data_IF_200911281947
#
_entry.id   IF_200911281947
#
_cell.length_a   1.000
_cell.length_b   1.000
_cell.length_c   1.000
_cell.angle_alpha   90.00
_cell.angle_beta   90.00
_cell.angle_gamma   90.00
#
_symmetry.space_group_name_H-M   'P 1'
#
loop_
_entity.id
_entity.type
_entity.pdbx_description
1 polymer ?
#
# COMPACT_ATOMS: atom_id res chain seq x y z
N UNK A 1 -48.89 14.53 46.50
CA UNK A 1 -48.32 15.62 45.27
C UNK A 1 -48.45 16.52 45.19
N UNK A 2 -47.60 17.50 45.69
CA UNK A 2 -48.13 18.98 45.61
C UNK A 2 -48.07 19.50 44.09
N UNK A 3 -48.97 20.59 43.71
CA UNK A 3 -48.66 21.39 42.17
C UNK A 3 -47.20 21.55 42.26
N UNK A 4 -46.44 22.09 42.94
CA UNK A 4 -45.16 22.61 42.61
C UNK A 4 -44.25 21.69 42.60
N UNK A 5 -44.54 19.70 42.77
CA UNK A 5 -43.54 19.34 42.73
C UNK A 5 -43.96 18.59 41.53
N UNK A 6 -45.21 18.73 40.48
CA UNK A 6 -45.27 18.79 39.22
C UNK A 6 -45.18 19.63 38.30
N UNK A 7 -44.76 20.92 38.83
CA UNK A 7 -44.24 21.72 37.98
C UNK A 7 -42.67 21.39 37.75
N UNK A 8 -41.97 21.58 38.91
CA UNK A 8 -40.71 20.95 38.97
C UNK A 8 -40.52 19.99 38.22
N UNK A 9 -40.90 18.91 38.29
CA UNK A 9 -40.57 17.83 37.19
C UNK A 9 -40.74 18.08 35.36
N UNK A 10 -42.00 19.17 35.51
CA UNK A 10 -42.25 19.43 33.89
C UNK A 10 -41.41 20.33 33.35
N UNK A 11 -40.70 21.43 34.27
CA UNK A 11 -39.56 22.11 33.64
C UNK A 11 -37.88 21.07 33.76
N UNK A 12 -37.94 20.42 34.45
CA UNK A 12 -36.82 19.32 34.27
C UNK A 12 -36.97 18.61 33.15
N UNK A 13 -37.94 18.08 32.72
CA UNK A 13 -38.38 17.30 31.82
C UNK A 13 -38.22 17.57 30.60
N UNK A 14 -38.90 18.96 30.62
CA UNK A 14 -38.29 20.16 29.01
C UNK A 14 -37.22 20.50 29.03
N UNK A 15 -36.45 20.81 30.12
CA UNK A 15 -35.09 21.16 29.52
C UNK A 15 -33.98 19.89 29.35
N UNK A 16 -34.42 18.58 29.69
CA UNK A 16 -33.80 17.50 29.31
C UNK A 16 -34.05 17.29 27.92
N UNK A 17 -35.45 17.38 27.63
CA UNK A 17 -36.33 17.04 25.93
C UNK A 17 -35.53 18.45 25.14
N UNK A 18 -35.03 19.65 25.10
CA UNK A 18 -34.43 20.73 24.91
C UNK A 18 -32.64 19.89 24.54
N UNK A 19 -31.86 19.84 25.32
CA UNK A 19 -30.47 18.93 25.22
C UNK A 19 -30.76 17.48 24.48
N UNK A 20 -31.69 16.58 24.60
CA UNK A 20 -31.74 15.60 23.71
C UNK A 20 -32.14 15.82 22.39
N UNK A 21 -32.93 16.58 21.77
CA UNK A 21 -33.30 17.78 20.27
C UNK A 21 -31.34 17.94 20.04
N UNK A 22 -31.21 19.04 20.76
CA UNK A 22 -30.18 19.58 20.22
C UNK A 22 -28.78 18.66 19.80
N UNK A 23 -28.67 17.33 21.40
CA UNK A 23 -27.51 16.49 21.21
C UNK A 23 -27.80 15.65 19.50
N UNK A 24 -29.40 15.17 19.81
CA UNK A 24 -29.62 14.36 18.32
C UNK A 24 -28.87 15.38 16.55
N UNK A 25 -29.61 16.42 16.70
CA UNK A 25 -29.48 17.27 15.55
C UNK A 25 -27.76 17.45 15.49
N UNK A 26 -26.97 17.56 16.75
CA UNK A 26 -25.39 17.48 16.44
C UNK A 26 -25.18 16.43 15.98
N UNK A 27 -25.20 15.45 16.26
CA UNK A 27 -25.20 13.54 16.37
C UNK A 27 -25.28 13.55 15.04
N UNK A 28 -26.26 14.46 14.12
CA UNK A 28 -26.96 13.70 13.14
C UNK A 28 -26.05 14.41 12.16
N UNK A 29 -25.23 15.67 12.07
CA UNK A 29 -24.34 16.50 11.30
C UNK A 29 -23.06 16.09 11.94
N UNK A 30 -22.68 15.11 12.33
CA UNK A 30 -21.51 14.16 12.04
C UNK A 30 -20.95 13.83 10.87
N UNK A 31 -21.92 12.63 10.24
CA UNK A 31 -21.66 11.83 9.22
C UNK A 31 -22.88 12.43 8.42
N UNK A 32 -22.33 12.15 7.37
CA UNK A 32 -22.63 12.03 5.88
C UNK A 32 -24.27 10.86 5.97
N UNK A 33 -25.09 11.48 4.93
CA UNK A 33 -25.65 10.16 4.76
C UNK A 33 -25.06 9.20 4.10
N UNK A 34 -23.71 8.73 3.70
CA UNK A 34 -23.15 7.57 3.71
C UNK A 34 -22.18 6.95 4.54
N UNK A 35 -22.41 7.76 5.89
CA UNK A 35 -21.84 7.62 7.21
C UNK A 35 -20.64 7.84 6.89
N UNK A 36 -19.97 9.02 6.22
CA UNK A 36 -18.56 9.18 6.50
C UNK A 36 -18.78 11.08 6.99
N UNK A 37 -17.67 10.94 8.17
CA UNK A 37 -17.12 12.00 8.40
C UNK A 37 -17.29 13.28 7.93
N UNK A 38 -18.49 14.60 7.91
CA UNK A 38 -17.94 15.79 7.55
C UNK A 38 -16.79 16.53 8.06
N UNK A 39 -16.58 17.15 6.98
CA UNK A 39 -15.27 18.05 7.26
C UNK A 39 -14.84 19.06 8.45
N UNK A 40 -15.91 19.44 9.13
CA UNK A 40 -16.45 20.44 10.12
C UNK A 40 -16.43 19.86 11.09
N UNK A 41 -17.41 18.37 11.18
CA UNK A 41 -17.92 17.86 12.26
C UNK A 41 -17.28 18.30 13.65
N UNK A 42 -17.88 19.15 14.80
CA UNK A 42 -17.41 18.95 16.41
C UNK A 42 -17.79 17.56 16.97
N UNK A 43 -16.72 16.67 16.53
CA UNK A 43 -17.02 14.92 17.48
C UNK A 43 -16.58 15.42 19.07
N UNK A 44 -15.45 15.94 19.38
CA UNK A 44 -15.43 16.01 20.63
C UNK A 44 -16.42 16.84 21.70
N UNK A 45 -16.91 18.19 21.01
CA UNK A 45 -18.03 18.69 21.91
C UNK A 45 -19.55 17.68 21.78
N UNK A 46 -19.51 17.26 20.58
CA UNK A 46 -20.78 16.30 20.71
C UNK A 46 -20.86 15.60 21.80
N UNK A 47 -19.75 14.62 22.05
CA UNK A 47 -19.08 13.41 22.57
C UNK A 47 -19.47 14.57 23.97
N UNK A 48 -18.68 15.32 24.56
CA UNK A 48 -19.22 16.18 25.83
C UNK A 48 -20.59 16.25 26.04
N UNK A 49 -21.48 16.35 25.31
CA UNK A 49 -22.66 17.14 25.33
C UNK A 49 -23.20 15.64 25.88
N UNK A 50 -22.92 14.29 24.96
CA UNK A 50 -23.62 12.95 25.50
C UNK A 50 -23.43 12.82 26.93
N UNK A 51 -22.22 12.73 26.91
CA UNK A 51 -21.48 12.38 28.11
C UNK A 51 -22.27 12.76 29.55
N UNK A 52 -22.75 13.96 29.42
CA UNK A 52 -23.53 15.05 30.03
C UNK A 52 -24.98 14.53 30.54
N UNK A 53 -25.82 13.94 29.65
CA UNK A 53 -26.96 13.29 29.84
C UNK A 53 -26.78 12.15 29.88
N UNK A 54 -25.61 10.79 29.96
CA UNK A 54 -25.35 9.50 30.16
C UNK A 54 -26.34 9.33 31.50
N UNK A 55 -26.03 9.93 32.81
CA UNK A 55 -26.92 9.59 33.78
C UNK A 55 -27.73 9.41 33.64
N UNK A 56 -28.86 10.49 33.14
CA UNK A 56 -30.11 10.76 33.09
C UNK A 56 -31.19 10.20 32.23
N UNK A 57 -30.58 9.99 31.59
CA UNK A 57 -31.17 9.32 29.93
C UNK A 57 -30.32 8.10 29.30
N UNK A 58 -29.64 7.27 29.57
CA UNK A 58 -28.86 6.06 29.63
C UNK A 58 -29.64 5.45 28.16
N UNK A 59 -30.30 5.61 28.02
CA UNK A 59 -30.98 4.59 26.65
C UNK A 59 -30.66 5.54 25.81
N UNK A 60 -31.07 6.89 25.47
CA UNK A 60 -30.84 8.04 24.73
C UNK A 60 -29.16 7.66 24.41
N UNK A 61 -28.10 8.09 25.27
CA UNK A 61 -27.19 8.28 25.38
C UNK A 61 -26.68 6.80 24.48
N UNK A 62 -26.63 6.07 24.78
CA UNK A 62 -26.44 4.61 23.96
C UNK A 62 -26.60 4.75 22.37
N UNK A 63 -27.93 5.39 22.08
CA UNK A 63 -28.33 5.48 20.71
C UNK A 63 -27.45 6.23 19.93
N UNK A 64 -27.18 7.45 20.42
CA UNK A 64 -26.31 8.83 19.95
C UNK A 64 -24.85 8.26 20.24
N UNK A 65 -24.60 7.65 21.02
CA UNK A 65 -23.03 7.51 21.67
C UNK A 65 -22.82 6.71 20.10
N UNK A 66 -23.30 5.42 19.79
CA UNK A 66 -23.05 5.06 18.28
C UNK A 66 -22.34 5.38 17.79
N UNK A 67 -23.21 6.28 16.69
CA UNK A 67 -22.71 7.49 15.66
C UNK A 67 -21.78 8.22 16.18
N UNK A 68 -21.60 8.67 17.59
CA UNK A 68 -20.72 9.50 17.71
C UNK A 68 -19.25 9.13 18.06
N UNK A 69 -19.89 7.56 18.19
CA UNK A 69 -18.12 6.63 18.28
C UNK A 69 -17.20 6.37 16.78
N UNK A 70 -18.53 6.10 16.03
CA UNK A 70 -17.98 5.79 14.64
C UNK A 70 -17.38 7.21 14.15
N UNK A 71 -17.94 8.44 14.20
CA UNK A 71 -17.25 9.19 14.11
C UNK A 71 -15.63 9.86 14.22
N UNK A 72 -15.43 9.67 15.77
CA UNK A 72 -14.37 9.70 16.22
C UNK A 72 -13.60 8.54 15.33
N UNK A 73 -13.79 7.20 15.40
CA UNK A 73 -13.18 6.40 14.84
C UNK A 73 -12.31 7.04 13.18
N UNK A 74 -13.52 7.53 12.52
CA UNK A 74 -12.76 7.96 11.51
C UNK A 74 -11.82 9.65 11.51
N UNK A 75 -12.50 10.86 12.55
CA UNK A 75 -11.45 11.27 13.07
C UNK A 75 -10.34 10.89 13.60
N UNK A 76 -10.04 9.94 13.93
CA UNK A 76 -8.97 9.05 14.21
C UNK A 76 -7.88 8.68 13.58
N UNK A 77 -8.79 7.77 12.35
CA UNK A 77 -7.96 7.58 11.05
C UNK A 77 -7.71 8.66 10.35
N UNK A 78 -8.15 9.26 9.91
CA UNK A 78 -7.93 10.98 9.60
C UNK A 78 -6.26 11.76 10.11
N UNK A 79 -6.48 11.63 11.75
CA UNK A 79 -5.59 11.77 12.40
C UNK A 79 -4.11 10.86 12.02
N UNK A 80 -4.27 9.15 12.02
CA UNK A 80 -3.22 8.81 12.06
C UNK A 80 -2.52 9.02 10.33
N UNK A 81 -3.32 9.09 9.26
CA UNK A 81 -3.05 9.43 8.27
C UNK A 81 -2.54 10.44 7.81
N UNK A 82 -2.39 11.73 8.48
CA UNK A 82 -1.75 13.07 8.34
C UNK A 82 -0.26 12.87 9.25
N UNK A 83 -0.47 11.99 9.96
CA UNK A 83 0.86 11.96 10.72
C UNK A 83 1.51 11.16 10.14
N UNK A 84 1.05 9.60 9.42
CA UNK A 84 1.89 8.65 8.93
C UNK A 84 2.65 9.70 7.43
N UNK A 85 2.16 10.48 7.26
CA UNK A 85 2.55 11.19 5.75
C UNK A 85 3.01 12.38 6.39
N UNK A 86 3.33 13.06 7.37
CA UNK A 86 4.03 14.31 7.85
C UNK A 86 5.18 13.13 8.84
N UNK A 87 5.59 12.29 8.89
CA UNK A 87 6.59 11.32 9.35
C UNK A 87 7.85 10.85 7.76
N UNK A 88 7.24 11.78 6.59
CA UNK A 88 7.72 11.34 5.56
C UNK A 88 8.40 13.00 5.18
N UNK A 89 8.10 14.13 5.95
CA UNK A 89 8.02 15.53 5.51
C UNK A 89 9.21 16.34 7.02
N UNK A 90 9.83 17.24 6.48
CA UNK A 90 10.25 17.63 8.19
C UNK A 90 9.94 18.28 8.94
N UNK A 91 8.48 18.42 8.52
CA UNK A 91 7.81 19.19 9.68
C UNK A 91 6.21 19.16 8.41
N UNK A 92 5.46 19.97 9.85
CA UNK A 92 3.80 19.57 9.60
C UNK A 92 3.67 20.22 8.08
N UNK A 93 4.14 21.26 7.84
CA UNK A 93 3.97 22.35 6.84
C UNK A 93 4.22 21.86 5.53
N UNK A 94 4.76 20.50 5.57
CA UNK A 94 4.68 19.37 4.15
C UNK A 94 5.38 20.16 2.91
N UNK A 95 6.20 20.67 3.20
CA UNK A 95 6.89 21.83 2.09
C UNK A 95 8.07 20.98 2.02
N UNK A 96 8.92 20.37 2.73
CA UNK A 96 10.05 19.69 2.14
C UNK A 96 10.18 18.05 2.72
N UNK A 97 10.83 17.44 1.84
CA UNK A 97 10.51 15.99 2.34
C UNK A 97 11.86 15.58 2.73
N UNK A 98 11.73 14.70 3.54
CA UNK A 98 13.67 14.09 4.38
C UNK A 98 14.14 13.55 3.15
N UNK A 99 15.65 13.56 3.28
CA UNK A 99 16.28 12.77 2.61
C UNK A 99 16.22 11.55 2.58
N UNK A 100 15.94 11.24 3.79
CA UNK A 100 16.03 9.70 4.20
C UNK A 100 14.65 8.59 4.15
N UNK A 101 13.85 9.11 3.30
CA UNK A 101 12.81 8.58 3.48
C UNK A 101 13.05 7.35 2.46
N UNK A 102 11.99 6.32 2.75
CA UNK A 102 12.67 4.71 2.13
C UNK A 102 11.50 4.59 1.65
N UNK A 103 10.91 4.00 0.86
CA UNK A 103 10.00 2.82 0.60
C UNK A 103 8.86 2.13 1.37
N UNK A 104 9.55 1.54 2.44
CA UNK A 104 8.64 0.99 3.40
C UNK A 104 7.97 2.18 4.07
N UNK A 105 8.26 3.25 4.16
CA UNK A 105 7.81 4.49 4.81
C UNK A 105 6.43 5.53 4.21
N UNK A 106 6.68 5.16 3.02
CA UNK A 106 6.04 5.58 1.81
C UNK A 106 4.70 4.45 2.00
N UNK A 107 4.66 3.17 1.85
CA UNK A 107 3.91 2.24 1.97
C UNK A 107 3.01 2.32 3.12
N UNK A 108 3.76 2.60 4.23
CA UNK A 108 3.01 2.91 5.24
C UNK A 108 1.93 3.86 5.23
N UNK A 109 2.39 5.07 5.18
CA UNK A 109 1.77 5.79 4.52
C UNK A 109 0.41 5.96 3.73
N UNK A 110 0.49 5.20 2.61
CA UNK A 110 -0.47 4.76 1.41
C UNK A 110 -1.57 4.14 2.75
N UNK A 111 -1.16 2.98 3.11
CA UNK A 111 -2.26 2.23 4.01
C UNK A 111 -3.05 2.59 4.83
N UNK A 112 -2.44 3.98 5.49
CA UNK A 112 -3.25 4.82 5.99
C UNK A 112 -4.22 5.74 5.60
N UNK A 113 -3.75 6.05 4.09
CA UNK A 113 -4.52 6.85 3.36
C UNK A 113 -5.56 6.37 2.92
N UNK A 114 -5.42 4.82 2.85
CA UNK A 114 -6.64 4.08 2.08
C UNK A 114 -7.88 3.64 3.27
N UNK A 115 -7.41 3.65 4.38
CA UNK A 115 -8.17 3.53 5.12
C UNK A 115 -9.05 5.06 5.58
N UNK A 116 -8.84 5.99 5.20
CA UNK A 116 -9.31 6.89 5.04
C UNK A 116 -11.01 7.24 4.30
N UNK A 117 -11.85 7.45 5.27
CA UNK A 117 -13.14 7.81 4.00
C UNK A 117 -13.63 8.94 3.48
N UNK A 118 -13.12 10.06 4.59
CA UNK A 118 -13.67 11.17 4.06
C UNK A 118 -13.06 11.94 3.00
N UNK A 119 -13.83 11.67 1.68
CA UNK A 119 -13.18 12.10 0.13
C UNK A 119 -11.82 13.24 0.03
N UNK A 120 -12.12 14.59 0.87
CA UNK A 120 -11.43 15.54 0.86
C UNK A 120 -9.91 15.76 1.90
N UNK A 121 -10.24 14.86 2.72
CA UNK A 121 -8.97 14.37 3.60
C UNK A 121 -8.08 13.51 3.03
N UNK A 122 -8.91 12.40 2.31
CA UNK A 122 -8.37 11.47 1.23
C UNK A 122 -7.76 12.33 0.10
N UNK A 123 -7.79 13.01 -0.60
CA UNK A 123 -7.99 13.92 -1.83
C UNK A 123 -5.93 14.55 -1.46
N UNK A 124 -6.11 15.50 -0.32
CA UNK A 124 -5.21 16.24 0.64
C UNK A 124 -3.51 15.00 0.42
N UNK A 125 -4.35 14.08 1.17
CA UNK A 125 -3.57 12.86 1.55
C UNK A 125 -2.91 12.28 0.16
N UNK A 126 -3.48 11.97 -0.79
CA UNK A 126 -3.10 12.02 -2.45
C UNK A 126 -1.67 12.91 -2.95
N UNK A 127 -2.40 14.37 -2.71
CA UNK A 127 -1.31 15.61 -3.61
C UNK A 127 0.02 14.89 -2.78
N UNK A 128 0.07 14.88 -1.55
CA UNK A 128 1.26 15.11 -0.67
C UNK A 128 1.94 13.63 -1.03
N UNK A 129 1.38 12.51 -0.83
CA UNK A 129 2.07 11.26 -1.04
C UNK A 129 2.45 11.27 -2.80
N UNK A 130 1.50 11.62 -3.28
CA UNK A 130 2.50 11.74 -5.25
C UNK A 130 4.06 12.42 -5.02
N UNK A 131 3.78 13.33 -4.26
CA UNK A 131 5.60 14.20 -4.30
C UNK A 131 6.14 13.33 -3.77
N UNK A 132 5.61 12.74 -2.80
CA UNK A 132 6.92 11.30 -2.37
C UNK A 132 7.41 10.77 -3.12
N UNK A 133 6.62 10.12 -3.66
CA UNK A 133 6.34 9.01 -4.64
C UNK A 133 7.57 9.62 -6.07
N UNK A 134 7.09 10.65 -6.32
CA UNK A 134 8.38 11.41 -6.89
C UNK A 134 9.80 11.01 -6.67
N UNK A 135 9.74 11.62 -5.79
CA UNK A 135 11.21 12.27 -4.87
C UNK A 135 11.85 10.86 -4.60
N UNK A 136 11.40 9.58 -4.34
CA UNK A 136 11.42 8.30 -3.80
C UNK A 136 12.20 7.99 -5.48
N UNK A 137 11.41 8.04 -6.62
CA UNK A 137 11.63 7.56 -7.60
C UNK A 137 13.18 8.22 -8.35
N UNK A 138 12.91 9.81 -7.55
CA UNK A 138 14.61 10.28 -8.35
C UNK A 138 15.40 10.11 -7.77
N UNK A 139 15.24 9.88 -6.42
CA UNK A 139 16.41 8.99 -5.20
C UNK A 139 16.80 8.01 -5.54
N UNK A 140 16.37 6.94 -6.08
CA UNK A 140 16.55 5.60 -6.52
C UNK A 140 17.23 5.27 -7.62
N UNK A 141 16.75 6.70 -8.48
CA UNK A 141 17.89 6.66 -10.10
C UNK A 141 18.85 6.98 -9.89
N UNK A 142 18.75 8.11 -8.98
CA UNK A 142 20.34 9.06 -8.95
C UNK A 142 21.25 7.63 -8.07
N UNK A 143 20.91 6.74 -7.02
CA UNK A 143 21.63 6.02 -6.30
C UNK A 143 22.30 4.97 -7.66
N UNK A 144 21.33 4.71 -8.37
CA UNK A 144 21.14 3.23 -9.46
C UNK A 144 22.44 4.33 -10.54
N UNK A 145 22.91 4.88 -10.43
CA UNK A 145 23.61 5.83 -11.42
C UNK A 145 25.02 5.91 -10.82
N UNK A 146 24.77 5.98 -9.67
CA UNK A 146 26.10 6.61 -8.67
C UNK A 146 26.61 4.55 -8.52
N UNK A 147 25.32 3.68 -8.17
CA UNK A 147 26.56 2.50 -8.16
C UNK A 147 26.87 2.01 -9.59
N UNK A 148 26.61 2.42 -11.08
CA UNK A 148 26.91 1.97 -11.75
C UNK A 148 28.24 2.37 -12.32
N UNK A 149 28.49 3.88 -12.01
CA UNK A 149 29.48 4.88 -11.70
C UNK A 149 30.80 4.10 -11.06
N UNK A 150 30.41 3.59 -9.84
CA UNK A 150 31.39 3.22 -9.09
C UNK A 150 31.86 1.44 -9.14
N UNK A 151 30.99 0.91 -10.06
CA UNK A 151 31.17 -0.04 -10.65
C UNK A 151 31.89 -0.39 -11.99
N UNK A 152 32.06 0.98 -13.02
CA UNK A 152 33.01 0.71 -13.68
C UNK A 152 34.03 1.55 -13.62
N UNK A 153 34.14 2.39 -12.60
CA UNK A 153 35.21 2.50 -11.79
C UNK A 153 36.31 1.60 -10.83
N UNK A 154 35.30 0.67 -10.40
CA UNK A 154 36.08 -0.30 -9.43
C UNK A 154 36.41 -1.97 -10.85
N UNK A 155 35.81 -1.83 -11.86
CA UNK A 155 36.31 -2.49 -13.10
C UNK A 155 37.53 -2.14 -13.84
N UNK A 156 37.48 -1.03 -14.10
CA UNK A 156 38.78 0.07 -14.82
C UNK A 156 40.06 -0.46 -13.85
N UNK A 157 40.10 -0.11 -12.65
CA UNK A 157 41.14 -0.14 -12.04
C UNK A 157 41.59 -1.94 -11.24
N UNK A 158 40.64 -2.72 -11.85
CA UNK A 158 40.86 -3.80 -11.65
C UNK A 158 41.61 -4.60 -13.40
N UNK A 159 41.41 -3.61 -13.77
CA UNK A 159 42.23 -4.18 -15.44
C UNK A 159 43.05 -3.76 -15.43
N UNK A 160 43.92 -2.72 -14.77
CA UNK A 160 44.96 -2.29 -15.16
C UNK A 160 45.87 -3.30 -14.90
N UNK A 161 46.73 -3.39 -16.24
CA UNK A 161 47.89 -4.80 -16.04
C UNK A 161 49.04 -4.28 -15.15
N UNK A 162 49.48 -4.88 -14.41
CA UNK A 162 50.66 -5.01 -13.83
C UNK A 162 51.80 -5.01 -14.81
N UNK A 163 52.57 -3.70 -15.36
CA UNK A 163 53.12 -3.67 -15.97
C UNK A 163 54.44 -3.79 -15.44
N UNK A 164 55.08 -5.10 -15.26
CA UNK A 164 56.48 -5.60 -14.82
C UNK A 164 57.29 -5.47 -16.30
N UNK A 165 57.64 -5.09 -16.61
CA UNK A 165 58.98 -4.47 -17.43
C UNK A 165 59.74 -5.94 -18.11
N UNK A 166 59.81 -5.64 -19.60
CA UNK A 166 60.30 -6.49 -20.62
C UNK A 166 62.05 -5.92 -20.52
N UNK A 167 62.39 -7.13 -19.97
CA UNK A 167 64.03 -7.28 -20.35
C UNK A 167 64.83 -8.50 -20.63
N UNK A 168 65.06 -9.05 -21.24
CA UNK A 168 65.84 -10.25 -21.79
C UNK A 168 66.44 -10.05 -22.61
N UNK A 169 67.77 -10.69 -22.57
CA UNK A 169 68.43 -11.81 -22.28
C UNK A 169 70.18 -11.86 -22.36
N UNK A 170 70.60 -13.16 -21.55
CA UNK A 170 72.12 -13.73 -21.31
C UNK A 170 72.12 -14.96 -21.00
N UNK A 171 72.77 -15.45 -21.34
CA UNK A 171 72.85 -16.96 -21.06
C UNK A 171 74.08 -17.35 -20.00
N UNK A 172 74.27 -18.42 -19.84
CA UNK A 172 75.59 -19.39 -19.29
C UNK A 172 75.80 -19.35 -17.66
N UNK A 173 76.08 -21.03 -17.24
CA UNK A 173 76.11 -21.68 -16.98
C UNK A 173 77.19 -21.01 -15.30
N UNK A 174 77.10 -21.54 -14.27
CA UNK A 174 77.84 -22.24 -13.53
C UNK A 174 77.63 -23.01 -12.55
N UNK A 175 78.30 -23.67 -11.63
CA UNK A 175 78.30 -24.76 -10.48
C UNK A 175 79.04 -23.99 -9.11
N UNK A 176 78.66 -24.82 -8.23
CA UNK A 176 79.24 -24.73 -6.73
C UNK A 176 78.84 -23.76 -5.63
N UNK A 177 77.85 -24.37 -4.77
CA UNK A 177 78.53 -24.87 -3.06
C UNK A 177 78.93 -23.61 -2.83
N UNK A 178 78.23 -22.81 -1.21
CA UNK A 178 77.79 -23.82 -0.46
C UNK A 178 77.43 -23.07 0.76
N UNK A 179 76.52 -23.69 2.17
CA UNK A 179 76.74 -23.88 3.53
C UNK A 179 76.46 -22.82 4.31
N UNK A 180 75.01 -22.89 5.14
CA UNK A 180 74.97 -22.67 6.64
C UNK A 180 73.87 -21.95 6.89
N UNK A 181 72.76 -22.36 6.98
CA UNK A 181 72.17 -22.86 8.55
C UNK A 181 71.30 -21.92 9.30
N UNK A 182 70.39 -22.08 9.96
CA UNK A 182 69.69 -23.10 10.76
C UNK A 182 68.39 -23.80 10.97
N UNK A 183 67.87 -24.79 11.67
CA UNK A 183 66.71 -25.53 12.10
C UNK A 183 65.97 -25.04 13.13
N UNK A 184 64.47 -25.47 12.18
CA UNK A 184 63.63 -25.65 13.84
C UNK A 184 62.31 -26.20 13.19
N UNK A 185 62.21 -27.59 12.85
CA UNK A 185 61.78 -28.71 13.26
C UNK A 185 59.90 -28.23 14.10
N UNK A 186 59.37 -28.96 13.65
CA UNK A 186 57.70 -29.52 13.66
C UNK A 186 56.66 -30.45 13.05
N UNK A 187 57.05 -31.53 13.43
CA UNK A 187 56.51 -32.73 13.76
C UNK A 187 55.10 -33.04 12.54
N UNK A 188 54.98 -34.03 11.74
CA UNK A 188 54.41 -35.26 11.77
C UNK A 188 53.15 -35.22 12.09
N UNK A 189 52.19 -35.50 11.29
CA UNK A 189 51.47 -36.69 10.53
C UNK A 189 50.79 -36.59 9.64
N UNK A 190 50.27 -37.99 8.97
CA UNK A 190 49.55 -38.17 7.55
C UNK A 190 48.84 -39.20 7.45
N UNK A 191 47.00 -38.64 7.12
CA UNK A 191 46.39 -39.56 5.96
C UNK A 191 45.94 -39.14 4.97
N UNK A 192 46.04 -39.70 3.62
CA UNK A 192 45.60 -40.44 3.22
C UNK A 192 43.91 -40.61 3.09
N UNK A 193 43.21 -40.47 2.20
CA UNK A 193 43.50 -41.29 0.43
C UNK A 193 42.32 -40.67 -0.87
N UNK A 194 42.66 -40.85 -2.13
CA UNK A 194 42.11 -40.89 -3.09
C UNK A 194 40.85 -40.11 -3.52
N UNK A 195 41.00 -39.46 -4.43
CA UNK A 195 40.93 -40.22 -5.93
C UNK A 195 41.49 -39.55 -7.05
N UNK A 196 42.36 -40.29 -7.89
CA UNK A 196 42.27 -39.61 -9.28
C UNK A 196 41.65 -38.66 -10.24
N UNK A 197 42.17 -37.59 -10.63
CA UNK A 197 42.75 -37.45 -12.27
C UNK A 197 41.69 -37.75 -13.37
N UNK A 198 41.84 -36.84 -14.82
CA UNK A 198 42.96 -35.71 -15.07
C UNK A 198 41.74 -35.50 -16.16
N UNK A 199 42.00 -34.09 -16.55
CA UNK A 199 41.84 -33.52 -17.82
C UNK A 199 41.16 -34.08 -19.22
N UNK A 200 41.38 -33.53 -20.45
CA UNK A 200 40.63 -32.98 -20.97
C UNK A 200 39.95 -32.19 -22.03
N UNK A 201 39.30 -31.23 -22.41
CA UNK A 201 39.04 -30.76 -24.14
C UNK A 201 37.82 -31.65 -24.72
N UNK A 202 36.81 -30.91 -25.39
CA UNK A 202 36.43 -30.57 -26.77
C UNK A 202 35.21 -29.43 -27.15
N UNK A 203 35.92 -28.52 -27.77
CA UNK A 203 35.18 -27.83 -28.32
C UNK A 203 34.04 -28.13 -29.44
N UNK A 204 32.66 -27.97 -29.34
CA UNK A 204 32.05 -28.50 -30.43
C UNK A 204 30.46 -27.66 -31.23
N UNK A 205 30.89 -27.13 -32.95
CA UNK A 205 29.68 -26.52 -33.18
C UNK A 205 29.40 -27.64 -34.12
N UNK A 206 28.42 -27.47 -34.21
CA UNK A 206 27.42 -27.35 -35.64
C UNK A 206 26.14 -27.20 -35.53
N UNK A 207 25.14 -26.99 -36.87
CA UNK A 207 25.54 -25.96 -38.09
C UNK A 207 24.37 -25.20 -38.45
N UNK A 208 24.38 -24.23 -39.14
CA UNK A 208 23.40 -23.55 -40.46
C UNK A 208 23.01 -24.83 -41.69
N UNK A 209 22.04 -25.09 -41.96
CA UNK A 209 21.66 -24.82 -43.11
C UNK A 209 20.14 -24.58 -44.10
N UNK A 210 20.33 -24.51 -45.37
CA UNK A 210 19.44 -23.95 -45.72
C UNK A 210 18.00 -24.57 -46.29
N UNK A 211 17.18 -24.43 -47.04
CA UNK A 211 16.12 -24.32 -48.09
C UNK A 211 15.47 -25.97 -47.94
N UNK A 212 14.22 -25.42 -47.79
CA UNK A 212 13.04 -25.48 -49.45
C UNK A 212 11.24 -25.57 -48.68
N UNK A 213 10.89 -24.39 -49.51
CA UNK A 213 9.53 -24.51 -49.41
C UNK A 213 8.69 -25.92 -49.87
N UNK A 214 7.29 -25.41 -50.11
CA UNK A 214 6.06 -25.85 -50.61
C UNK A 214 4.53 -25.38 -49.90
N UNK A 215 3.95 -24.29 -50.39
CA UNK A 215 2.92 -24.55 -51.41
C UNK A 215 1.65 -25.35 -51.02
N UNK A 216 0.64 -24.39 -50.56
CA UNK A 216 -0.62 -24.37 -50.47
C UNK A 216 -1.07 -24.01 -49.80
N UNK A 217 -1.85 -22.84 -50.52
CA UNK A 217 -2.86 -22.28 -51.46
C UNK A 217 -4.29 -22.89 -50.58
N UNK A 218 -4.94 -22.02 -50.22
CA UNK A 218 -6.36 -22.05 -50.10
C UNK A 218 -7.19 -20.86 -49.98
N UNK A 219 -7.61 -19.87 -49.87
CA UNK A 219 -8.64 -19.33 -50.36
C UNK A 219 -9.94 -19.47 -49.51
N UNK A 220 -10.91 -18.40 -49.18
CA UNK A 220 -11.27 -17.19 -49.70
C UNK A 220 -11.47 -15.89 -48.46
N UNK A 221 -11.67 -14.75 -48.98
CA UNK A 221 -11.44 -13.39 -48.52
C UNK A 221 -12.89 -12.91 -48.22
N UNK A 222 -13.62 -11.83 -48.22
CA UNK A 222 -14.21 -11.17 -47.41
C UNK A 222 -15.30 -10.49 -47.23
N UNK A 223 -15.56 -9.63 -46.07
CA UNK A 223 -16.85 -8.20 -46.05
C UNK A 223 -16.51 -7.64 -44.87
N UNK A 224 -15.96 -6.21 -45.28
CA UNK A 224 -16.75 -4.79 -45.08
C UNK A 224 -18.16 -4.86 -44.26
N UNK A 225 -17.92 -3.97 -43.48
CA UNK A 225 -17.34 -2.61 -43.14
C UNK A 225 -18.35 -2.02 -42.05
N UNK A 226 -17.62 -0.47 -41.70
CA UNK A 226 -18.32 0.92 -41.72
C UNK A 226 -18.97 1.21 -40.30
N UNK A 227 -18.40 1.99 -39.71
CA UNK A 227 -19.38 3.37 -39.35
C UNK A 227 -20.24 3.15 -38.02
N UNK A 228 -20.53 3.83 -37.46
CA UNK A 228 -20.20 4.98 -36.75
C UNK A 228 -21.28 5.79 -36.74
N UNK A 229 -21.40 6.72 -35.71
CA UNK A 229 -21.91 8.19 -35.19
C UNK A 229 -23.40 8.22 -34.52
N UNK A 230 -23.74 8.59 -33.24
CA UNK A 230 -24.52 9.48 -33.11
C UNK A 230 -25.69 9.50 -33.46
N UNK A 231 -26.62 10.51 -32.12
CA UNK A 231 -27.66 11.20 -32.18
C UNK A 231 -29.04 11.18 -32.05
N UNK A 232 -29.75 10.83 -30.72
CA UNK A 232 -30.75 12.18 -30.23
C UNK A 232 -32.42 12.19 -30.88
N UNK A 233 -33.27 11.73 -30.42
CA UNK A 233 -34.41 12.76 -30.03
C UNK A 233 -35.41 12.04 -30.34
N UNK A 234 -35.97 12.03 -28.75
CA UNK A 234 -37.81 12.51 -28.51
C UNK A 234 -38.89 11.54 -28.33
N UNK A 235 -39.43 12.50 -27.38
CA UNK A 235 -41.43 12.07 -27.08
C UNK A 235 -41.65 11.18 -26.94
N UNK A 236 -42.33 10.91 -26.42
CA UNK A 236 -43.96 10.48 -25.92
C UNK A 236 -44.48 9.72 -24.62
N UNK A 237 -45.60 10.48 -24.10
CA UNK A 237 -47.06 9.80 -23.71
C UNK A 237 -46.90 8.18 -22.81
N UNK A 238 -47.34 8.42 -21.28
CA UNK A 238 -47.99 9.14 -20.46
C UNK A 238 -49.41 7.66 -20.78
N UNK A 239 -49.84 7.18 -19.83
CA UNK A 239 -50.78 6.92 -19.18
C UNK A 239 -50.90 6.39 -17.77
N UNK A 240 -51.77 6.89 -16.99
CA UNK A 240 -52.40 6.67 -15.68
C UNK A 240 -52.71 5.59 -16.03
N UNK A 241 -52.29 4.70 -14.47
CA UNK A 241 -53.30 3.50 -14.10
C UNK A 241 -52.92 3.37 -12.45
N UNK A 242 -54.76 2.89 -12.05
CA UNK A 242 -55.05 3.48 -10.57
C UNK A 242 -54.98 1.67 -9.79
N UNK A 243 -54.60 1.68 -8.79
CA UNK A 243 -55.20 0.71 -7.98
C UNK A 243 -54.29 0.12 -6.53
N UNK A 244 -53.95 1.06 -4.90
CA UNK A 244 -55.24 0.05 -4.61
C UNK A 244 -54.60 -1.68 -3.56
N UNK A 245 -54.15 -1.55 -2.37
CA UNK A 245 -54.39 -2.63 -1.92
C UNK A 245 -53.01 -3.90 -1.56
N UNK A 246 -52.34 -3.04 -0.01
CA UNK A 246 -52.35 -3.98 0.95
C UNK A 246 -51.89 -5.76 0.62
N UNK A 247 -50.61 -6.18 1.32
CA UNK A 247 -50.13 -7.24 2.06
C UNK A 247 -48.78 -6.93 2.03
N UNK A 248 -48.41 -6.53 3.69
CA UNK A 248 -48.34 -8.21 4.75
C UNK A 248 -47.25 -8.85 3.87
N UNK A 249 -45.97 -9.15 4.40
CA UNK A 249 -44.74 -10.27 4.42
C UNK A 249 -44.11 -9.53 5.96
N UNK A 250 -44.34 -11.26 6.22
CA UNK A 250 -43.69 -11.16 7.65
C UNK A 250 -42.47 -11.86 7.94
N UNK A 251 -41.19 -11.20 8.06
CA UNK A 251 -40.29 -12.32 8.15
C UNK A 251 -39.50 -12.27 9.58
N UNK A 252 -40.09 -14.07 9.95
CA UNK A 252 -39.77 -14.88 11.07
C UNK A 252 -38.06 -15.16 11.03
N UNK A 253 -37.64 -14.85 12.15
CA UNK A 253 -35.94 -14.80 12.25
C UNK A 253 -35.74 -15.99 13.73
N UNK A 254 -35.88 -17.27 12.98
CA UNK A 254 -35.71 -18.32 13.97
C UNK A 254 -34.49 -19.31 12.99
N UNK A 255 -33.47 -19.40 13.54
CA UNK A 255 -32.39 -20.60 13.39
C UNK A 255 -31.48 -20.97 12.35
N UNK A 256 -30.28 -21.06 12.95
CA UNK A 256 -28.90 -21.82 12.46
C UNK A 256 -28.19 -20.86 11.77
N UNK A 257 -26.88 -21.09 12.41
CA UNK A 257 -26.11 -21.49 13.03
C UNK A 257 -24.48 -21.75 12.09
N UNK A 258 -23.90 -20.81 12.10
CA UNK A 258 -22.55 -21.41 11.75
C UNK A 258 -21.44 -20.79 12.09
N UNK A 259 -20.74 -21.10 13.42
CA UNK A 259 -19.39 -20.44 14.25
C UNK A 259 -18.51 -20.91 13.12
N UNK A 260 -17.53 -20.02 12.49
CA UNK A 260 -16.23 -20.51 12.14
C UNK A 260 -14.73 -19.11 12.09
N UNK A 261 -14.30 -19.02 13.16
CA UNK A 261 -13.41 -18.30 13.05
C UNK A 261 -12.10 -19.05 11.90
N UNK A 262 -11.73 -18.65 11.26
CA UNK A 262 -10.20 -18.90 10.49
C UNK A 262 -9.28 -17.72 10.12
N UNK A 263 -8.16 -17.80 11.64
CA UNK A 263 -6.81 -17.22 11.02
C UNK A 263 -6.30 -17.53 9.98
N UNK A 264 -6.03 -16.61 8.58
CA UNK A 264 -5.06 -17.27 7.67
C UNK A 264 -3.68 -16.32 8.39
N UNK A 265 -2.73 -17.16 9.42
CA UNK A 265 -1.27 -17.09 9.06
C UNK A 265 -1.27 -17.44 7.33
N UNK A 266 -0.70 -17.06 6.36
CA UNK A 266 0.60 -17.25 5.27
C UNK A 266 0.78 -15.76 4.92
N UNK A 267 1.66 -14.99 4.96
CA UNK A 267 2.92 -14.00 4.18
C UNK A 267 2.42 -14.47 2.86
N UNK A 268 2.34 -13.62 1.69
CA UNK A 268 2.66 -14.07 -0.01
C UNK A 268 2.21 -12.95 -0.80
N UNK A 269 2.91 -12.23 -1.22
CA UNK A 269 2.41 -11.50 -2.35
C UNK A 269 1.83 -11.39 -3.68
N UNK A 270 0.79 -11.07 -4.00
CA UNK A 270 1.11 -10.65 -5.54
C UNK A 270 -0.51 -10.01 -6.15
N UNK A 271 -0.31 -9.01 -6.14
CA UNK A 271 -1.02 -7.59 -6.73
C UNK A 271 -0.38 -7.09 -8.20
N UNK A 272 -0.38 -7.46 -9.02
CA UNK A 272 0.14 -7.41 -10.66
C UNK A 272 -0.19 -5.84 -10.73
N UNK A 273 0.49 -5.19 -11.11
CA UNK A 273 -0.18 -3.53 -11.55
C UNK A 273 -0.69 -3.40 -13.22
N UNK A 274 -2.13 -2.89 -13.24
CA UNK A 274 -2.33 -2.69 -14.63
C UNK A 274 -2.75 -1.38 -15.04
N UNK A 275 -1.83 -0.98 -15.50
CA UNK A 275 -2.10 0.28 -16.46
C UNK A 275 -3.17 0.45 -17.61
N UNK A 276 -3.82 1.88 -16.91
CA UNK A 276 -4.69 2.48 -18.00
C UNK A 276 -4.65 4.01 -17.72
#
# INVERSE_FOLDING_TARGET
MTTAEELNTAIVDTAYASKMVGLRDQVNKLLDDKGVLVEKANVSETEKQAIAIKKDKPIFYAQQNKVIQEAKQQQAQITKANQALDALFTDESRKTIKSNVIRAQFQAALTEKNKVKQTKAKQALIQDLNRVEIHLIAQEKQAAEQQAKAETQAKEKANTPQTNNPSSPTKSSSSSASQGGSSTSGYLSPNKSSDSSATPKSSYIPPRSSGKGNTSASSRKPSTGTSGTEKSNDAGKGTNDTNSSANKDSYDTSDEGINDTTENQNGGTDISWGWN
#
